data_IF_899045236175
#
_entry.id   IF_899045236175
#
_cell.length_a   1.000
_cell.length_b   1.000
_cell.length_c   1.000
_cell.angle_alpha   90.00
_cell.angle_beta   90.00
_cell.angle_gamma   90.00
#
_symmetry.space_group_name_H-M   'P 1'
#
loop_
_entity.id
_entity.type
_entity.pdbx_description
1 polymer ?
#
# COMPACT_ATOMS: atom_id res chain seq x y z
N UNK A 1 -9.73 -10.16 -4.83
CA UNK A 1 -9.97 -8.74 -5.70
C UNK A 1 -9.47 -7.89 -3.90
N UNK A 2 -9.63 -8.11 -2.79
CA UNK A 2 -8.77 -7.54 -1.49
C UNK A 2 -8.04 -6.82 -1.55
N UNK A 3 -6.73 -7.51 -1.89
CA UNK A 3 -5.08 -7.60 -1.34
C UNK A 3 -4.91 -6.15 -2.59
N UNK A 4 -5.08 -6.44 -3.56
CA UNK A 4 -5.05 -4.74 -4.32
C UNK A 4 -5.07 -3.10 -3.88
N UNK A 5 -6.26 -3.34 -3.70
CA UNK A 5 -6.75 -1.87 -2.83
C UNK A 5 -6.05 -1.64 -1.44
N UNK A 6 -6.13 -2.55 -0.90
CA UNK A 6 -5.44 -2.38 0.57
C UNK A 6 -3.57 -1.92 0.33
N UNK A 7 -2.99 -2.38 -0.41
CA UNK A 7 -1.52 -2.65 -0.82
C UNK A 7 -1.49 -0.96 -1.87
N UNK A 8 -2.39 -0.61 -2.86
CA UNK A 8 -2.42 0.85 -3.41
C UNK A 8 -2.68 2.00 -2.28
N UNK A 9 -3.73 1.76 -0.85
CA UNK A 9 -3.59 2.64 -0.06
C UNK A 9 -2.45 2.98 0.86
N UNK A 10 -2.02 1.70 1.72
CA UNK A 10 -0.38 2.30 1.92
C UNK A 10 0.52 2.96 1.17
N UNK A 11 0.69 2.57 -0.04
CA UNK A 11 1.21 2.94 -0.80
C UNK A 11 1.46 4.60 -1.11
N UNK A 12 0.00 5.09 -1.08
CA UNK A 12 -0.79 6.73 -1.13
C UNK A 12 -0.18 6.81 -0.22
N UNK A 13 0.16 6.38 1.09
CA UNK A 13 0.40 6.78 2.33
C UNK A 13 -0.78 6.70 3.14
N UNK A 14 -2.06 5.95 2.75
CA UNK A 14 -3.14 5.77 3.58
C UNK A 14 -2.98 4.82 5.08
N UNK A 15 -3.91 5.16 6.34
CA UNK A 15 -4.02 4.49 7.21
C UNK A 15 -4.96 3.37 7.37
N UNK A 16 -4.20 2.15 7.14
CA UNK A 16 -4.91 0.83 7.82
C UNK A 16 -6.40 0.68 7.90
N UNK A 17 -6.06 1.66 9.30
CA UNK A 17 -7.08 1.58 9.98
C UNK A 17 -8.68 2.18 10.30
N UNK A 18 -8.63 3.00 9.16
CA UNK A 18 -9.44 3.83 8.32
C UNK A 18 -10.74 2.44 7.59
N UNK A 19 -10.14 1.53 7.18
CA UNK A 19 -10.51 0.50 6.30
C UNK A 19 -10.45 -1.26 7.31
N UNK A 20 -10.50 -1.16 8.63
CA UNK A 20 -10.45 -2.51 9.52
C UNK A 20 -9.04 -2.60 9.71
N UNK A 21 -8.14 -1.93 9.77
CA UNK A 21 -6.94 -2.39 9.68
C UNK A 21 -6.78 -2.77 11.62
N UNK A 22 -5.67 -3.78 11.69
CA UNK A 22 -5.37 -4.10 13.33
C UNK A 22 -4.66 -2.70 13.90
N UNK A 23 -3.80 -2.25 12.91
CA UNK A 23 -2.82 -1.30 12.99
C UNK A 23 -2.78 -0.18 11.94
N UNK A 24 -1.97 0.86 11.69
CA UNK A 24 -1.89 1.98 10.49
C UNK A 24 -1.52 1.16 9.66
N UNK A 25 -0.60 0.15 9.93
CA UNK A 25 0.33 -0.39 9.00
C UNK A 25 0.23 -2.05 8.47
N UNK A 26 -1.13 -2.42 9.51
CA UNK A 26 -1.34 -3.78 9.37
C UNK A 26 -2.54 -4.53 9.39
N UNK A 27 -3.64 -5.17 8.41
CA UNK A 27 -4.50 -5.84 8.25
C UNK A 27 -4.88 -7.42 8.00
N UNK A 28 -5.46 -8.06 8.87
CA UNK A 28 -5.90 -8.90 8.34
C UNK A 28 -6.88 -9.21 7.53
N UNK A 29 -6.80 -9.85 6.87
CA UNK A 29 -7.87 -10.38 5.45
C UNK A 29 -8.13 -12.00 5.68
N UNK A 30 -9.37 -12.74 5.60
CA UNK A 30 -10.14 -13.74 5.60
C UNK A 30 -10.22 -13.88 4.06
N UNK A 31 -9.84 -14.99 3.38
CA UNK A 31 -10.49 -15.19 1.80
C UNK A 31 -12.00 -15.51 2.30
N UNK A 32 -12.74 -15.28 0.67
CA UNK A 32 -14.49 -15.77 0.83
C UNK A 32 -14.85 -16.86 1.66
N UNK A 33 -13.66 -17.86 0.78
CA UNK A 33 -13.91 -19.13 1.90
C UNK A 33 -13.83 -20.03 3.18
N UNK A 34 -12.87 -18.62 3.77
CA UNK A 34 -12.71 -18.79 5.24
C UNK A 34 -12.00 -19.68 5.54
N UNK A 35 -11.03 -20.49 4.65
CA UNK A 35 -10.54 -21.25 4.55
C UNK A 35 -8.82 -20.59 5.20
N UNK A 36 -8.31 -19.83 4.42
CA UNK A 36 -7.07 -18.97 4.59
C UNK A 36 -6.93 -17.98 4.96
N UNK A 37 -6.45 -17.28 6.08
CA UNK A 37 -6.15 -16.08 7.12
C UNK A 37 -4.99 -15.23 6.27
N UNK A 38 -4.76 -14.20 5.56
CA UNK A 38 -3.20 -13.57 5.32
C UNK A 38 -3.18 -12.24 6.05
N UNK A 39 -1.96 -12.20 6.45
CA UNK A 39 -2.10 -10.88 7.19
C UNK A 39 -0.93 -10.24 6.76
N UNK A 40 -1.42 -8.88 6.25
CA UNK A 40 -0.41 -8.16 5.59
C UNK A 40 0.34 -6.76 6.60
N UNK A 41 1.39 -6.69 6.82
CA UNK A 41 2.16 -5.76 7.42
C UNK A 41 3.17 -5.04 6.30
N UNK A 42 2.98 -3.58 6.31
CA UNK A 42 3.96 -2.77 5.57
C UNK A 42 4.33 -2.19 6.63
N UNK A 43 6.07 -2.08 6.03
CA UNK A 43 6.94 -1.28 6.76
C UNK A 43 7.65 -0.01 6.11
N UNK A 44 7.60 1.34 6.35
CA UNK A 44 7.89 2.22 5.81
C UNK A 44 9.47 2.53 5.81
N UNK A 45 9.79 2.45 4.70
CA UNK A 45 10.93 2.38 3.97
C UNK A 45 11.52 3.82 3.71
N UNK A 46 11.45 5.01 4.51
CA UNK A 46 11.47 6.45 5.02
C UNK A 46 11.92 7.61 3.36
N UNK A 47 11.50 6.41 2.42
CA UNK A 47 11.65 7.10 0.80
C UNK A 47 10.41 7.66 0.67
N UNK A 48 10.57 8.78 -0.15
CA UNK A 48 9.79 9.90 -0.99
C UNK A 48 8.41 9.00 -1.28
N UNK A 49 7.35 9.69 -1.09
CA UNK A 49 6.74 8.87 -2.24
C UNK A 49 6.50 9.29 -3.94
N UNK A 50 6.34 8.17 -4.15
CA UNK A 50 6.88 7.62 -5.99
C UNK A 50 5.69 8.70 -6.37
N UNK A 51 4.95 8.90 -6.65
CA UNK A 51 4.00 10.29 -7.18
C UNK A 51 4.36 11.50 -6.95
N UNK A 52 4.90 11.69 -5.85
CA UNK A 52 5.27 12.93 -4.99
C UNK A 52 6.30 13.27 -5.48
N UNK A 53 7.53 12.67 -5.24
CA UNK A 53 8.59 12.85 -5.91
C UNK A 53 9.27 12.89 -7.24
N UNK A 54 8.41 13.05 -8.07
CA UNK A 54 8.62 13.50 -9.58
C UNK A 54 9.56 12.39 -10.02
N UNK A 55 9.81 11.16 -9.83
CA UNK A 55 9.72 10.35 -10.43
C UNK A 55 9.05 9.99 -11.81
N UNK A 56 8.38 10.78 -12.41
CA UNK A 56 8.23 10.44 -13.93
C UNK A 56 8.46 11.49 -14.11
N UNK A 57 9.49 12.33 -14.12
CA UNK A 57 10.39 13.71 -14.66
C UNK A 57 11.13 12.73 -15.27
N UNK A 58 11.41 12.30 -16.63
CA UNK A 58 12.60 11.69 -17.53
C UNK A 58 13.19 13.23 -17.38
N UNK A 59 14.64 13.21 -17.23
CA UNK A 59 15.21 14.28 -17.29
C UNK A 59 15.14 14.09 -18.86
N UNK A 60 14.85 15.51 -18.99
CA UNK A 60 14.21 16.41 -20.88
C UNK A 60 15.25 15.35 -21.35
N UNK A 61 15.02 15.06 -22.30
CA UNK A 61 15.31 13.94 -23.54
C UNK A 61 16.05 15.70 -24.39
N UNK A 62 16.88 16.29 -23.94
CA UNK A 62 17.77 17.04 -24.70
C UNK A 62 19.06 16.09 -25.29
N UNK A 63 18.42 15.43 -26.45
CA UNK A 63 19.12 15.60 -27.50
C UNK A 63 19.42 16.30 -28.56
#
# INVERSE_FOLDING_TARGET
MMLYPIMEAVRSGGDLENIGGDDKYTKTVVCPDGCVIFRLTAKPLGNENFHKGGFYDYPDETV
#
